data_IF_049854088325
#
_entry.id   IF_049854088325
#
_cell.length_a   1.000
_cell.length_b   1.000
_cell.length_c   1.000
_cell.angle_alpha   90.00
_cell.angle_beta   90.00
_cell.angle_gamma   90.00
#
_symmetry.space_group_name_H-M   'P 1'
#
loop_
_entity.id
_entity.type
_entity.pdbx_description
1 polymer ?
#
# COMPACT_ATOMS: atom_id res chain seq x y z
N UNK A 1 1.02 -11.49 11.86
CA UNK A 1 0.69 -10.43 12.37
C UNK A 1 -0.32 -9.93 11.93
N UNK A 2 -0.95 -9.51 12.90
CA UNK A 2 -2.59 -8.99 12.79
C UNK A 2 -2.78 -7.55 12.24
N UNK A 3 -3.73 -7.93 11.25
CA UNK A 3 -4.29 -6.49 10.19
C UNK A 3 -4.89 -5.26 11.17
N UNK A 4 -4.66 -5.58 12.84
CA UNK A 4 -5.67 -3.90 13.34
C UNK A 4 -4.57 -2.74 13.35
N UNK A 5 -3.74 -2.69 12.60
CA UNK A 5 -2.88 -1.50 12.55
C UNK A 5 -3.60 -0.69 11.39
N UNK A 6 -4.43 -1.20 10.44
CA UNK A 6 -4.86 -0.54 9.44
C UNK A 6 -6.26 0.18 10.27
N UNK A 7 -6.93 0.50 11.51
CA UNK A 7 -7.84 0.53 12.07
C UNK A 7 -7.39 1.86 12.81
N UNK A 8 -6.15 2.23 13.15
CA UNK A 8 -5.34 2.98 13.54
C UNK A 8 -5.14 4.24 12.43
N UNK A 9 -5.08 3.49 11.23
CA UNK A 9 -4.90 5.14 10.36
C UNK A 9 -5.96 5.12 9.18
N UNK A 10 -6.94 4.60 9.92
CA UNK A 10 -8.25 4.94 8.94
C UNK A 10 -9.36 5.70 10.25
N UNK A 11 -8.98 5.36 11.65
CA UNK A 11 -9.83 5.91 12.74
C UNK A 11 -10.20 7.51 12.14
N UNK A 12 -9.59 8.16 12.05
CA UNK A 12 -9.51 10.39 11.88
C UNK A 12 -10.55 9.91 10.39
N UNK A 13 -10.83 9.15 9.52
CA UNK A 13 -11.56 9.55 8.32
C UNK A 13 -13.17 9.07 8.19
N UNK A 14 -13.83 9.70 7.70
CA UNK A 14 -15.34 9.42 7.36
C UNK A 14 -14.91 7.83 7.28
N UNK A 15 -16.60 7.36 7.74
CA UNK A 15 -16.78 6.36 8.12
C UNK A 15 -16.69 5.31 6.58
N UNK A 16 -17.33 5.73 5.72
CA UNK A 16 -17.19 5.57 4.12
C UNK A 16 -15.66 5.32 3.84
N UNK A 17 -15.16 5.85 4.20
CA UNK A 17 -13.57 5.62 3.67
C UNK A 17 -13.22 4.76 4.26
N UNK A 18 -13.57 4.18 5.43
CA UNK A 18 -12.45 3.20 5.95
C UNK A 18 -11.98 1.86 5.54
N UNK A 19 -13.01 1.53 5.06
CA UNK A 19 -12.92 0.27 4.57
C UNK A 19 -11.95 0.43 3.00
N UNK A 20 -12.74 1.03 2.07
CA UNK A 20 -11.30 1.03 0.74
C UNK A 20 -10.36 1.37 1.17
N UNK A 21 -10.11 2.47 2.27
CA UNK A 21 -8.46 2.63 3.10
C UNK A 21 -8.06 1.72 3.23
N UNK A 22 -8.46 1.04 4.33
CA UNK A 22 -8.14 -0.21 5.11
C UNK A 22 -7.78 -1.55 3.50
N UNK A 23 -8.96 -1.42 3.12
CA UNK A 23 -7.93 -2.15 1.86
C UNK A 23 -7.01 -1.89 0.95
N UNK A 24 -6.82 -0.62 0.55
CA UNK A 24 -5.79 -0.73 -0.25
C UNK A 24 -4.23 -0.21 0.58
N UNK A 25 -4.43 -0.16 2.15
CA UNK A 25 -3.42 0.23 2.78
C UNK A 25 -3.09 -1.57 3.11
N UNK A 26 -3.72 -2.37 2.94
CA UNK A 26 -3.36 -3.86 3.07
C UNK A 26 -2.93 -4.12 1.49
N UNK A 27 -3.68 -3.89 0.58
CA UNK A 27 -2.73 -4.06 -1.19
C UNK A 27 -1.29 -3.43 -0.93
N UNK A 28 -1.13 -2.34 -0.58
CA UNK A 28 -0.27 -1.69 -0.82
C UNK A 28 0.95 -2.67 0.43
N UNK A 29 0.60 -2.74 1.61
CA UNK A 29 1.39 -3.42 2.79
C UNK A 29 1.99 -4.69 3.07
N UNK A 30 0.68 -5.26 3.36
CA UNK A 30 0.71 -6.84 3.40
C UNK A 30 -0.66 -7.32 2.51
N UNK A 31 -0.52 -7.63 1.05
CA UNK A 31 -0.99 -7.80 0.30
C UNK A 31 -1.69 -9.67 0.76
N UNK A 32 -0.73 -10.23 1.35
CA UNK A 32 -1.14 -11.50 1.87
C UNK A 32 -1.94 -12.08 2.75
N UNK A 33 -2.73 -10.62 3.79
CA UNK A 33 -3.77 -10.30 4.36
C UNK A 33 -4.89 -9.95 3.98
N UNK A 34 -4.88 -9.26 2.56
CA UNK A 34 -6.52 -9.08 2.37
C UNK A 34 -7.26 -10.20 1.60
N UNK A 35 -8.48 -10.21 2.87
CA UNK A 35 -9.35 -11.28 2.77
C UNK A 35 -10.56 -10.80 2.04
N UNK A 36 -11.42 -12.14 1.12
CA UNK A 36 -12.74 -11.88 0.79
C UNK A 36 -13.52 -10.52 1.53
N UNK A 37 -13.84 -10.38 2.83
CA UNK A 37 -14.12 -9.69 3.48
C UNK A 37 -14.04 -8.22 3.46
N UNK A 38 -12.86 -8.25 3.17
CA UNK A 38 -12.18 -6.86 3.11
C UNK A 38 -12.84 -6.50 1.90
N UNK A 39 -12.59 -7.38 0.59
CA UNK A 39 -12.77 -6.61 -0.91
C UNK A 39 -14.47 -6.29 -0.66
N UNK A 40 -15.22 -6.93 -0.17
CA UNK A 40 -16.74 -7.21 -0.24
C UNK A 40 -17.15 -5.77 0.44
N UNK A 41 -16.83 -5.76 1.83
CA UNK A 41 -16.69 -4.37 2.11
C UNK A 41 -16.19 -2.96 1.84
N UNK A 42 -15.40 -3.18 1.07
CA UNK A 42 -14.81 -1.90 0.22
C UNK A 42 -15.58 -1.88 -0.70
N UNK A 43 -16.38 -2.82 -1.65
CA UNK A 43 -17.25 -3.04 -2.94
C UNK A 43 -18.46 -2.16 -2.60
N UNK A 44 -18.91 -2.42 -1.24
CA UNK A 44 -20.34 -1.85 -1.17
C UNK A 44 -20.10 -0.12 -1.11
N UNK A 45 -18.94 0.14 -0.71
CA UNK A 45 -19.27 1.98 -0.42
C UNK A 45 -18.10 2.23 -1.73
N UNK A 46 -17.93 1.68 -2.74
CA UNK A 46 -17.21 1.91 -4.15
C UNK A 46 -18.13 1.86 -5.17
N UNK A 47 -18.83 3.42 -6.09
CA UNK A 47 -19.66 2.96 -7.18
C UNK A 47 -19.40 2.07 -8.47
N UNK A 48 -18.46 1.83 -8.46
CA UNK A 48 -17.76 0.54 -9.53
C UNK A 48 -16.58 -0.03 -8.79
N UNK A 49 -16.85 -1.50 -9.43
CA UNK A 49 -15.45 -2.71 -9.54
C UNK A 49 -14.11 -1.66 -10.27
N UNK A 50 -14.57 -1.00 -11.26
CA UNK A 50 -13.32 -0.07 -11.28
C UNK A 50 -12.89 1.19 -11.13
N UNK A 51 -13.64 1.39 -10.25
CA UNK A 51 -13.09 2.57 -8.45
C UNK A 51 -12.40 1.83 -7.51
N UNK A 52 -12.31 0.21 -7.18
CA UNK A 52 -11.87 -0.93 -6.64
C UNK A 52 -10.67 -0.38 -7.35
N UNK A 53 -10.63 -1.23 -8.37
CA UNK A 53 -9.51 -1.71 -9.19
C UNK A 53 -8.57 -0.35 -9.09
N UNK A 54 -8.88 0.33 -9.22
CA UNK A 54 -8.15 2.14 -9.40
C UNK A 54 -7.52 2.56 -8.41
N UNK A 55 -8.36 2.07 -6.96
CA UNK A 55 -7.70 2.67 -6.00
C UNK A 55 -6.83 1.52 -5.11
N UNK A 56 -6.40 0.07 -5.92
CA UNK A 56 -6.02 -0.79 -5.66
C UNK A 56 -4.76 -0.39 -6.08
N UNK A 57 -4.83 -0.48 -7.73
CA UNK A 57 -3.49 -0.13 -8.91
C UNK A 57 -2.92 0.88 -8.03
N UNK A 58 -3.81 2.10 -7.14
CA UNK A 58 -2.64 3.63 -6.79
C UNK A 58 -2.10 3.02 -5.85
N UNK A 59 -2.23 2.26 -4.75
CA UNK A 59 -2.20 1.78 -3.81
C UNK A 59 -0.37 0.97 -3.64
N UNK A 60 -0.91 -0.02 -4.77
CA UNK A 60 0.13 -0.69 -5.59
C UNK A 60 1.44 -0.32 -5.60
N UNK A 61 1.11 0.91 -6.94
CA UNK A 61 2.22 1.86 -7.50
C UNK A 61 2.47 2.66 -6.86
N UNK A 62 1.76 3.24 -5.14
CA UNK A 62 2.53 4.02 -4.62
C UNK A 62 3.65 3.07 -3.86
N UNK A 63 3.05 2.22 -3.43
CA UNK A 63 4.43 0.79 -2.70
C UNK A 63 5.39 0.73 -3.49
N UNK A 64 5.35 0.26 -4.82
CA UNK A 64 6.21 -0.43 -6.07
C UNK A 64 7.61 0.99 -5.83
N UNK A 65 7.19 2.21 -6.15
CA UNK A 65 7.46 3.61 -5.79
C UNK A 65 8.17 3.93 -4.84
N UNK A 66 7.60 3.75 -3.42
CA UNK A 66 8.57 3.83 -2.03
C UNK A 66 9.59 2.37 -2.21
N UNK A 67 9.47 1.45 -2.21
CA UNK A 67 10.32 0.21 -2.16
C UNK A 67 11.62 0.89 -3.23
N UNK A 68 11.12 0.66 -4.63
CA UNK A 68 12.33 2.21 -5.72
C UNK A 68 12.93 2.40 -5.21
N UNK A 69 12.85 3.64 -4.29
CA UNK A 69 14.04 4.52 -3.67
C UNK A 69 14.72 4.27 -2.58
N UNK A 70 14.65 2.91 -1.85
CA UNK A 70 15.45 2.47 -1.08
C UNK A 70 16.62 1.34 -2.22
N UNK A 71 15.80 0.88 -3.22
CA UNK A 71 16.81 0.27 -4.17
C UNK A 71 17.92 1.37 -4.63
N UNK A 72 17.91 1.92 -5.35
CA UNK A 72 18.38 3.16 -6.33
C UNK A 72 19.04 3.70 -4.79
N UNK A 73 19.03 4.18 -4.13
CA UNK A 73 19.51 4.68 -3.13
C UNK A 73 21.00 3.73 -2.81
N UNK A 74 20.40 2.68 -2.07
CA UNK A 74 21.21 1.44 -2.29
C UNK A 74 22.25 1.48 -2.96
N UNK A 75 21.68 1.21 -4.31
CA UNK A 75 23.03 1.36 -5.52
C UNK A 75 24.01 2.24 -5.80
N UNK A 76 23.82 3.53 -5.45
CA UNK A 76 24.64 4.90 -5.40
C UNK A 76 25.59 4.31 -4.06
N UNK A 77 25.50 4.24 -2.96
CA UNK A 77 26.15 3.97 -1.86
C UNK A 77 26.55 2.32 -2.60
N UNK A 78 26.73 1.90 -2.90
CA UNK A 78 27.67 0.38 -3.20
C UNK A 78 28.51 0.75 -4.21
N UNK A 79 28.08 1.58 -5.26
CA UNK A 79 29.12 2.35 -6.31
C UNK A 79 29.90 3.13 -5.74
N UNK A 80 29.53 4.09 -4.25
CA UNK A 80 30.12 4.81 -3.91
C UNK A 80 31.21 3.91 -2.67
N UNK A 81 30.97 3.13 -2.51
CA UNK A 81 31.93 2.01 -1.51
C UNK A 81 32.79 1.06 -2.70
N UNK A 82 32.43 0.64 -3.58
CA UNK A 82 33.35 0.05 -4.63
C UNK A 82 34.29 0.89 -5.75
N UNK A 83 34.21 2.00 -5.45
CA UNK A 83 35.11 3.30 -5.80
C UNK A 83 36.32 3.27 -4.99
N UNK A 84 37.29 2.85 -4.21
CA UNK A 84 38.21 3.75 -3.92
C UNK A 84 38.83 4.59 -4.44
N UNK A 85 39.05 6.38 -4.32
CA UNK A 85 39.87 6.96 -4.98
C UNK A 85 41.18 6.78 -4.46
N UNK A 86 41.94 7.00 -5.33
CA UNK A 86 43.41 6.94 -5.43
C UNK A 86 44.25 6.31 -3.82
#
# INVERSE_FOLDING_TARGET
MSSRWTNEHTAELPADLHAPTRLALLTGLAPHQVTDDDVAAARSLLDTDAALVGALAWAAFTAARRIGTWIGAAAEGQVSRQNPTG
#
